data_IF_634635046394
#
_entry.id   IF_634635046394
#
_cell.length_a   1.000
_cell.length_b   1.000
_cell.length_c   1.000
_cell.angle_alpha   90.00
_cell.angle_beta   90.00
_cell.angle_gamma   90.00
#
_symmetry.space_group_name_H-M   'P 1'
#
loop_
_entity.id
_entity.type
_entity.pdbx_description
1 polymer ?
#
# COMPACT_ATOMS: atom_id res chain seq x y z
N UNK A 1 5.15 1.42 -35.95
CA UNK A 1 5.26 1.81 -33.74
C UNK A 1 6.74 2.43 -33.52
N UNK A 2 7.59 1.67 -34.27
CA UNK A 2 8.92 2.33 -34.12
C UNK A 2 9.21 3.60 -33.68
N UNK A 3 8.19 4.66 -34.53
CA UNK A 3 8.69 5.95 -35.00
C UNK A 3 7.61 7.05 -33.25
N UNK A 4 6.96 6.29 -32.86
CA UNK A 4 5.72 6.88 -31.83
C UNK A 4 6.47 6.82 -30.55
N UNK A 5 7.52 5.56 -30.18
CA UNK A 5 7.85 5.72 -28.59
C UNK A 5 8.92 6.63 -28.82
N UNK A 6 10.05 6.96 -29.80
CA UNK A 6 10.95 8.23 -29.49
C UNK A 6 10.01 9.77 -29.15
N UNK A 7 9.10 9.54 -30.11
CA UNK A 7 8.22 11.11 -29.62
C UNK A 7 7.65 10.90 -28.72
N UNK A 8 7.37 9.94 -28.10
CA UNK A 8 6.25 9.81 -26.26
C UNK A 8 7.76 10.40 -25.57
N UNK A 9 9.29 9.61 -25.36
CA UNK A 9 9.70 10.29 -24.69
C UNK A 9 10.77 11.50 -25.04
N UNK A 10 10.75 11.77 -26.34
CA UNK A 10 10.78 13.55 -26.05
C UNK A 10 9.72 14.72 -25.31
N UNK A 11 8.70 13.98 -25.94
CA UNK A 11 7.68 14.63 -25.13
C UNK A 11 7.74 14.38 -23.49
N UNK A 12 7.81 13.50 -23.07
CA UNK A 12 8.06 13.51 -21.20
C UNK A 12 9.22 14.25 -20.88
N UNK A 13 10.53 14.50 -21.51
CA UNK A 13 11.63 14.97 -21.56
C UNK A 13 11.24 16.62 -21.38
N UNK A 14 10.79 16.74 -22.65
CA UNK A 14 10.14 18.72 -22.52
C UNK A 14 9.65 19.14 -21.87
N UNK A 15 8.25 17.99 -20.87
CA UNK A 15 7.53 18.57 -19.93
C UNK A 15 8.10 18.21 -18.48
N UNK A 16 9.04 16.76 -18.35
CA UNK A 16 9.85 17.09 -17.19
C UNK A 16 11.00 18.43 -17.14
N UNK A 17 11.86 19.24 -17.81
CA UNK A 17 12.40 20.06 -17.92
C UNK A 17 11.33 21.66 -17.97
N UNK A 18 10.65 21.33 -18.18
CA UNK A 18 9.35 22.10 -18.11
C UNK A 18 8.80 22.36 -16.47
N UNK A 19 8.65 21.29 -16.11
CA UNK A 19 8.16 20.99 -14.25
C UNK A 19 9.31 21.92 -13.95
N UNK A 20 10.73 21.23 -13.61
CA UNK A 20 12.15 21.68 -13.16
C UNK A 20 11.92 23.29 -13.75
N UNK A 21 11.80 24.27 -14.19
CA UNK A 21 11.88 25.08 -14.28
C UNK A 21 11.21 25.71 -13.72
N UNK A 22 9.63 25.17 -13.50
CA UNK A 22 8.62 25.90 -12.35
C UNK A 22 8.90 25.90 -10.89
N UNK A 23 10.13 24.81 -10.53
CA UNK A 23 10.50 23.87 -9.60
C UNK A 23 11.18 25.47 -9.46
N UNK A 24 12.31 25.47 -10.07
CA UNK A 24 13.38 26.52 -9.84
C UNK A 24 12.84 28.05 -9.60
N UNK A 25 11.85 28.53 -10.32
CA UNK A 25 11.25 29.66 -10.43
C UNK A 25 10.47 29.80 -9.02
N UNK A 26 10.05 28.91 -8.68
CA UNK A 26 9.17 28.60 -7.26
C UNK A 26 10.12 28.83 -6.29
N UNK A 27 10.78 27.85 -5.95
CA UNK A 27 12.19 27.77 -5.23
C UNK A 27 12.98 29.63 -4.56
N UNK A 28 13.43 30.08 -6.09
CA UNK A 28 13.54 31.06 -5.56
C UNK A 28 12.89 31.89 -5.14
N UNK A 29 11.37 31.68 -5.84
CA UNK A 29 10.22 33.12 -5.31
C UNK A 29 10.23 32.72 -3.36
N UNK A 30 10.39 31.53 -3.18
CA UNK A 30 10.05 31.31 -1.47
C UNK A 30 11.47 31.99 -0.67
N UNK A 31 12.78 31.77 -1.36
CA UNK A 31 14.10 32.58 -0.78
C UNK A 31 13.68 34.00 -0.85
N UNK A 32 13.47 34.56 -1.63
CA UNK A 32 13.37 35.95 -2.34
C UNK A 32 11.97 36.61 -0.90
N UNK A 33 11.20 35.70 -1.36
CA UNK A 33 9.88 35.81 -0.14
C UNK A 33 10.31 36.04 1.22
N UNK A 34 11.08 35.45 1.82
CA UNK A 34 11.88 35.63 3.19
C UNK A 34 12.92 36.60 3.55
N UNK A 35 13.12 37.57 2.63
CA UNK A 35 13.68 38.28 2.56
C UNK A 35 13.01 39.69 2.77
N UNK A 36 11.59 39.49 2.32
CA UNK A 36 10.12 40.35 2.23
C UNK A 36 9.45 40.26 2.99
N UNK A 37 9.71 38.93 4.05
CA UNK A 37 8.50 38.53 4.84
C UNK A 37 8.02 39.84 5.72
N UNK A 38 8.61 40.06 6.08
CA UNK A 38 8.21 41.86 7.15
C UNK A 38 7.51 42.41 6.87
N UNK A 39 7.21 42.60 5.24
CA UNK A 39 6.27 43.86 4.97
C UNK A 39 4.62 42.81 4.53
N UNK A 40 4.68 41.62 4.47
CA UNK A 40 3.48 40.67 3.55
C UNK A 40 2.74 40.16 4.78
N UNK A 41 0.84 40.37 4.72
CA UNK A 41 0.19 40.14 5.29
C UNK A 41 0.26 38.15 5.60
N UNK A 42 -0.11 37.42 6.65
CA UNK A 42 0.30 36.47 6.71
C UNK A 42 -1.06 35.49 6.20
N UNK A 43 -1.99 35.94 5.57
CA UNK A 43 -3.30 35.25 4.93
C UNK A 43 -2.79 34.76 3.52
N UNK A 44 -1.65 35.61 2.91
CA UNK A 44 -1.70 35.53 1.30
C UNK A 44 0.00 34.57 1.29
N UNK A 45 0.16 34.21 2.56
CA UNK A 45 1.71 33.54 2.69
C UNK A 45 1.77 32.21 2.00
N UNK A 46 0.23 31.71 2.66
CA UNK A 46 0.66 30.26 2.58
C UNK A 46 0.04 29.05 1.47
N UNK A 47 -0.67 29.64 0.64
CA UNK A 47 -1.87 29.04 -0.29
C UNK A 47 -1.03 29.12 -1.42
N UNK A 48 -1.24 30.71 -2.25
CA UNK A 48 -0.67 30.24 -3.75
C UNK A 48 1.06 29.88 -3.70
N UNK A 49 1.88 29.84 -2.88
CA UNK A 49 3.70 29.63 -2.82
C UNK A 49 3.67 28.15 -2.53
N UNK A 50 2.97 27.32 -1.86
CA UNK A 50 2.92 26.03 -1.70
C UNK A 50 2.03 25.24 -2.59
N UNK A 51 1.01 25.90 -3.53
CA UNK A 51 0.68 25.54 -4.82
C UNK A 51 1.46 25.22 -5.97
N UNK A 52 2.45 26.51 -6.21
CA UNK A 52 3.23 26.52 -7.15
C UNK A 52 4.31 24.85 -7.15
N UNK A 53 4.95 25.23 -5.53
CA UNK A 53 5.65 23.89 -5.55
C UNK A 53 5.23 22.79 -5.65
N UNK A 54 3.95 22.43 -5.31
CA UNK A 54 2.83 20.82 -5.42
C UNK A 54 3.09 21.21 -7.07
N UNK A 55 2.83 21.95 -7.67
CA UNK A 55 2.69 21.44 -9.26
C UNK A 55 3.96 20.94 -9.77
N UNK A 56 4.87 21.58 -9.42
CA UNK A 56 6.29 21.33 -9.55
C UNK A 56 7.29 20.18 -9.06
N UNK A 57 6.71 19.90 -7.76
CA UNK A 57 7.21 18.83 -7.23
C UNK A 57 6.92 17.44 -7.83
N UNK A 58 5.71 17.23 -8.10
CA UNK A 58 4.82 16.07 -8.72
C UNK A 58 6.15 15.77 -9.58
N UNK A 59 5.85 16.92 -10.92
CA UNK A 59 6.80 16.22 -12.20
C UNK A 59 8.03 15.61 -12.13
N UNK A 60 8.55 15.69 -10.91
CA UNK A 60 10.42 15.20 -10.81
C UNK A 60 10.20 13.76 -10.11
N UNK A 61 9.17 13.56 -8.94
CA UNK A 61 9.02 12.44 -8.04
C UNK A 61 9.01 11.41 -9.02
N UNK A 62 7.64 11.85 -10.13
CA UNK A 62 6.75 10.95 -11.28
C UNK A 62 8.00 10.61 -12.23
N UNK A 63 8.47 11.09 -12.17
CA UNK A 63 10.02 10.74 -13.23
C UNK A 63 11.00 9.52 -13.33
N UNK A 64 10.63 9.42 -11.90
CA UNK A 64 11.74 7.92 -11.39
C UNK A 64 10.95 6.51 -11.19
N UNK A 65 9.80 6.54 -11.43
CA UNK A 65 8.68 5.23 -11.22
C UNK A 65 9.43 4.60 -12.70
N UNK A 66 10.10 3.25 -12.57
CA UNK A 66 10.19 2.16 -13.20
C UNK A 66 9.27 1.38 -14.37
N UNK A 67 9.73 1.94 -15.49
CA UNK A 67 8.98 1.20 -16.47
C UNK A 67 8.11 0.13 -16.83
N UNK A 68 8.70 -0.87 -15.83
CA UNK A 68 8.71 -2.40 -16.24
C UNK A 68 7.34 -3.18 -16.14
N UNK A 69 5.80 -2.12 -15.76
CA UNK A 69 4.83 -2.37 -15.60
C UNK A 69 3.61 -1.80 -15.93
N UNK A 70 3.28 -1.81 -17.38
CA UNK A 70 1.94 -1.62 -17.74
C UNK A 70 1.86 0.04 -18.02
N UNK A 71 1.74 0.34 -19.59
CA UNK A 71 1.14 1.29 -20.21
C UNK A 71 0.05 1.90 -19.78
N UNK A 72 -1.00 1.04 -19.51
CA UNK A 72 -1.83 1.34 -18.41
C UNK A 72 -2.13 2.26 -17.06
N UNK A 73 -1.01 1.76 -16.10
CA UNK A 73 -0.84 2.55 -15.40
C UNK A 73 -0.05 4.36 -15.88
N UNK A 74 0.63 4.04 -17.09
CA UNK A 74 1.36 5.62 -17.46
C UNK A 74 0.29 6.63 -18.27
N UNK A 75 -1.07 6.14 -18.48
CA UNK A 75 -1.71 6.99 -18.84
C UNK A 75 -2.25 7.65 -18.27
N UNK A 76 -3.08 6.64 -17.19
CA UNK A 76 -3.87 6.99 -15.66
C UNK A 76 -2.97 8.16 -14.57
N UNK A 77 -1.70 8.09 -14.82
CA UNK A 77 -1.05 8.54 -14.59
C UNK A 77 -0.34 10.23 -15.52
N UNK A 78 -0.24 10.24 -16.70
CA UNK A 78 0.16 11.19 -17.48
C UNK A 78 -1.50 11.90 -16.93
N UNK A 79 -2.66 11.33 -17.30
CA UNK A 79 -3.78 12.10 -16.83
C UNK A 79 -3.99 13.25 -15.25
N UNK A 80 -3.66 12.08 -14.79
CA UNK A 80 -3.95 12.62 -12.73
C UNK A 80 -2.86 13.51 -12.64
N UNK A 81 -1.50 13.13 -13.30
CA UNK A 81 -0.36 13.44 -12.67
C UNK A 81 0.11 15.30 -13.12
N UNK A 82 -0.05 14.95 -14.86
CA UNK A 82 1.13 15.58 -15.23
C UNK A 82 -0.37 16.81 -15.96
N UNK A 83 -1.47 16.15 -16.14
CA UNK A 83 -2.60 17.17 -16.91
C UNK A 83 -3.24 17.74 -15.86
N UNK A 84 -4.05 17.03 -14.66
CA UNK A 84 -4.56 17.75 -13.53
C UNK A 84 -3.84 18.48 -12.71
N UNK A 85 -3.10 18.30 -12.39
CA UNK A 85 -2.31 19.00 -10.97
C UNK A 85 -1.85 20.51 -11.63
N UNK A 86 -1.46 20.76 -12.56
CA UNK A 86 -1.03 21.74 -13.41
C UNK A 86 -1.90 22.98 -14.01
N UNK A 87 -3.09 21.83 -13.97
CA UNK A 87 -4.61 22.25 -14.31
C UNK A 87 -5.52 22.78 -13.34
N UNK A 88 -5.33 22.20 -12.16
CA UNK A 88 -5.86 22.70 -10.70
C UNK A 88 -5.05 24.04 -10.17
N UNK A 89 -3.90 23.61 -10.18
CA UNK A 89 -3.11 25.48 -9.89
C UNK A 89 -3.40 26.36 -11.01
N UNK A 90 -3.18 25.90 -12.44
CA UNK A 90 -3.80 27.11 -12.92
C UNK A 90 -5.33 27.96 -12.77
N UNK A 91 -6.16 27.06 -13.16
CA UNK A 91 -7.70 27.06 -12.54
C UNK A 91 -7.74 28.05 -11.25
N UNK A 92 -6.76 27.48 -10.15
CA UNK A 92 -7.05 28.36 -8.81
C UNK A 92 -6.28 29.81 -8.71
N UNK A 93 -5.10 30.05 -9.61
CA UNK A 93 -4.25 31.04 -10.10
C UNK A 93 -5.42 32.01 -10.73
N UNK A 94 -6.01 31.50 -11.61
CA UNK A 94 -6.81 32.28 -12.39
C UNK A 94 -8.50 32.72 -11.99
N UNK A 95 -8.92 31.73 -10.75
CA UNK A 95 -10.20 31.39 -10.23
C UNK A 95 -10.27 32.11 -9.06
N UNK A 96 -9.10 32.16 -8.17
CA UNK A 96 -9.03 32.75 -6.56
C UNK A 96 -9.08 34.09 -7.04
N UNK A 97 -10.38 34.53 -6.61
CA UNK A 97 -11.11 35.92 -6.68
C UNK A 97 -10.27 37.05 -7.39
N UNK A 98 -11.12 37.84 -8.06
CA UNK A 98 -11.06 38.80 -9.03
C UNK A 98 -9.80 39.66 -8.61
N UNK A 99 -9.64 39.94 -7.57
CA UNK A 99 -8.50 41.14 -7.16
C UNK A 99 -7.28 40.70 -6.18
N UNK A 100 -6.91 39.57 -5.95
CA UNK A 100 -5.89 38.88 -4.97
C UNK A 100 -5.39 37.42 -5.26
N UNK A 101 -4.41 37.67 -7.26
CA UNK A 101 -3.67 36.60 -7.46
C UNK A 101 -2.55 36.88 -6.95
N UNK A 102 -1.57 35.86 -7.03
CA UNK A 102 -0.20 35.44 -6.23
C UNK A 102 0.19 36.36 -7.44
N UNK A 103 0.60 36.43 -8.30
CA UNK A 103 1.03 37.44 -9.17
C UNK A 103 1.01 39.35 -8.57
N UNK A 104 -0.29 39.38 -8.71
CA UNK A 104 -0.53 41.11 -8.60
C UNK A 104 -0.42 41.62 -7.25
N UNK A 105 -0.23 40.12 -6.00
CA UNK A 105 0.16 40.65 -5.29
C UNK A 105 1.92 40.76 -4.96
N UNK A 106 2.85 39.98 -5.41
CA UNK A 106 4.08 39.96 -5.71
C UNK A 106 4.09 41.08 -6.51
N UNK A 107 3.12 41.88 -7.36
CA UNK A 107 3.86 43.06 -8.16
C UNK A 107 3.66 44.37 -7.36
N UNK A 108 2.81 43.88 -6.28
CA UNK A 108 2.15 44.93 -5.23
C UNK A 108 3.01 45.52 -3.98
N UNK A 109 3.78 44.49 -3.44
CA UNK A 109 4.70 44.45 -2.49
C UNK A 109 5.49 46.05 -2.42
N UNK A 110 6.21 46.03 -3.77
CA UNK A 110 6.65 47.69 -3.97
C UNK A 110 7.55 47.60 -5.11
N UNK A 111 7.97 48.87 -5.13
CA UNK A 111 9.01 48.71 -6.71
C UNK A 111 10.11 48.99 -6.25
N UNK A 112 11.18 48.08 -5.07
CA UNK A 112 12.36 47.62 -4.89
C UNK A 112 12.55 46.54 -5.78
N UNK A 113 14.01 46.05 -6.22
CA UNK A 113 14.39 45.18 -7.04
C UNK A 113 14.21 43.67 -6.53
N UNK A 114 14.12 43.62 -5.47
CA UNK A 114 13.66 42.33 -5.11
C UNK A 114 11.84 41.59 -5.24
N UNK A 115 11.30 42.91 -5.10
CA UNK A 115 9.65 42.71 -5.51
C UNK A 115 9.74 42.63 -6.91
N UNK A 116 10.04 42.97 -7.64
CA UNK A 116 9.97 43.30 -9.33
C UNK A 116 10.58 41.97 -9.78
N UNK A 117 11.84 41.35 -9.04
CA UNK A 117 11.97 39.91 -9.57
C UNK A 117 10.92 38.57 -9.14
N UNK A 118 10.81 39.18 -7.62
CA UNK A 118 9.55 38.34 -7.43
C UNK A 118 8.24 38.18 -8.35
N UNK A 119 7.73 39.21 -8.77
CA UNK A 119 6.68 39.68 -9.66
C UNK A 119 7.07 39.01 -10.83
N UNK A 120 8.25 38.89 -11.34
CA UNK A 120 8.31 38.51 -12.68
C UNK A 120 8.88 36.97 -12.60
N UNK A 121 9.22 36.05 -11.56
CA UNK A 121 9.20 34.97 -11.55
C UNK A 121 8.12 33.74 -11.34
N UNK A 122 7.19 35.02 -10.70
CA UNK A 122 5.90 34.24 -10.25
C UNK A 122 5.31 34.15 -11.57
N UNK A 123 5.14 35.43 -12.73
CA UNK A 123 4.39 35.49 -13.80
C UNK A 123 5.13 34.28 -14.85
N UNK A 124 6.39 34.32 -15.09
CA UNK A 124 7.20 33.39 -15.72
C UNK A 124 6.50 32.09 -15.23
N UNK A 125 6.56 31.44 -13.62
CA UNK A 125 6.33 30.24 -13.84
C UNK A 125 5.03 29.81 -14.28
N UNK A 126 3.45 30.83 -13.52
CA UNK A 126 2.36 30.58 -14.29
C UNK A 126 2.80 30.81 -15.89
N UNK A 127 2.86 31.65 -16.82
CA UNK A 127 2.98 31.04 -18.04
C UNK A 127 3.39 29.71 -18.74
N UNK A 128 4.40 29.21 -17.43
CA UNK A 128 5.08 28.20 -18.12
C UNK A 128 4.30 26.78 -17.95
N UNK A 129 2.91 26.94 -16.72
CA UNK A 129 2.13 25.77 -16.53
C UNK A 129 0.98 25.53 -18.08
N UNK A 130 0.95 27.00 -19.16
CA UNK A 130 0.27 26.89 -20.08
C UNK A 130 0.97 25.65 -21.56
N UNK A 131 2.11 25.65 -21.58
CA UNK A 131 2.54 24.55 -22.63
C UNK A 131 2.65 23.50 -21.91
N UNK A 132 2.83 23.45 -20.44
CA UNK A 132 3.11 22.04 -19.89
C UNK A 132 1.37 21.57 -20.29
N UNK A 133 0.23 22.24 -20.22
CA UNK A 133 -0.85 21.65 -20.47
C UNK A 133 -1.25 21.05 -21.25
N UNK A 134 -0.53 22.24 -22.48
CA UNK A 134 -0.77 21.86 -23.99
C UNK A 134 0.02 20.57 -24.71
N UNK A 135 1.08 20.43 -23.87
CA UNK A 135 2.33 19.07 -24.36
C UNK A 135 1.39 17.72 -23.10
N UNK A 136 0.97 17.86 -22.12
CA UNK A 136 0.19 16.95 -21.61
C UNK A 136 -1.04 16.06 -22.16
N UNK A 137 -1.92 17.61 -22.85
CA UNK A 137 -2.68 16.78 -23.33
C UNK A 137 -3.00 16.29 -24.95
N UNK A 138 -1.48 17.09 -25.41
CA UNK A 138 -1.09 15.87 -26.86
C UNK A 138 -0.77 14.33 -26.26
N UNK A 139 -0.02 14.37 -24.86
CA UNK A 139 0.86 13.24 -24.47
C UNK A 139 -0.48 11.84 -24.34
N UNK A 140 -1.73 12.85 -23.23
CA UNK A 140 -3.08 11.96 -23.46
C UNK A 140 -3.60 11.59 -24.66
N UNK A 141 -3.96 12.57 -25.37
CA UNK A 141 -4.74 12.30 -26.71
C UNK A 141 -3.98 11.08 -27.47
N UNK A 142 -2.36 11.22 -27.22
CA UNK A 142 -1.80 10.39 -28.49
C UNK A 142 -1.76 8.67 -27.71
N UNK A 143 -1.81 8.63 -26.30
CA UNK A 143 -1.73 7.73 -25.28
C UNK A 143 -3.38 6.58 -25.73
N UNK A 144 -4.14 7.72 -25.25
CA UNK A 144 -5.09 7.33 -25.87
C UNK A 144 -6.01 6.59 -27.08
N UNK A 145 -5.31 7.29 -28.06
CA UNK A 145 -5.50 6.80 -29.46
C UNK A 145 -4.73 5.54 -30.10
N UNK A 146 -3.50 5.37 -29.17
CA UNK A 146 -3.10 3.75 -29.42
C UNK A 146 -3.36 3.04 -28.81
N UNK A 147 -4.16 3.31 -27.14
CA UNK A 147 -5.34 2.16 -27.04
C UNK A 147 -6.04 2.11 -27.87
N UNK A 148 -6.70 2.80 -28.47
CA UNK A 148 -8.40 2.73 -29.54
C UNK A 148 -7.97 2.16 -30.18
N UNK A 149 -6.76 2.04 -31.18
CA UNK A 149 -6.17 1.30 -32.04
C UNK A 149 -5.84 -0.04 -31.65
N UNK A 150 -5.03 -0.16 -30.55
CA UNK A 150 -4.88 -1.91 -30.71
C UNK A 150 -5.82 -2.48 -30.00
N UNK A 151 -6.98 -1.89 -29.44
CA UNK A 151 -8.29 -2.64 -29.12
C UNK A 151 -9.13 -3.26 -30.28
N UNK A 152 -9.02 -2.03 -31.39
CA UNK A 152 -9.70 -2.84 -32.52
C UNK A 152 -8.96 -3.38 -33.50
N UNK A 153 -7.48 -3.60 -33.17
CA UNK A 153 -6.66 -4.49 -34.43
C UNK A 153 -6.67 -6.21 -33.31
N UNK A 154 -6.84 -6.30 -32.27
CA UNK A 154 -6.87 -7.66 -31.38
C UNK A 154 -8.81 -8.21 -31.74
N UNK A 155 -9.66 -7.27 -31.97
CA UNK A 155 -11.11 -8.00 -32.08
C UNK A 155 -11.10 -8.46 -33.63
N UNK A 156 -10.28 -7.96 -34.61
CA UNK A 156 -10.15 -8.26 -36.22
C UNK A 156 -9.06 -9.65 -35.80
N UNK A 157 -8.32 -10.11 -35.33
CA UNK A 157 -7.72 -11.16 -35.35
C UNK A 157 -8.47 -12.37 -34.88
N UNK A 158 -9.58 -12.27 -33.66
CA UNK A 158 -10.48 -13.56 -32.98
C UNK A 158 -11.17 -13.97 -33.81
N UNK A 159 -11.90 -13.52 -35.07
CA UNK A 159 -12.48 -14.24 -35.90
C UNK A 159 -12.03 -14.87 -37.23
N UNK A 160 -10.78 -15.35 -36.97
CA UNK A 160 -10.29 -16.31 -38.07
C UNK A 160 -9.47 -17.58 -37.66
N UNK A 161 -9.91 -17.57 -36.40
CA UNK A 161 -9.82 -19.86 -36.02
C UNK A 161 -10.50 -20.05 -35.36
N UNK A 162 -11.93 -20.38 -35.99
CA UNK A 162 -12.76 -21.69 -35.59
C UNK A 162 -12.37 -22.13 -36.54
N UNK A 163 -11.50 -23.80 -36.54
CA UNK A 163 -11.11 -24.54 -38.00
C UNK A 163 -10.98 -25.78 -37.30
N UNK A 164 -11.46 -26.52 -36.90
CA UNK A 164 -11.04 -28.28 -37.45
C UNK A 164 -9.85 -28.47 -36.29
N UNK A 165 -9.62 -29.32 -35.14
CA UNK A 165 -9.73 -30.84 -35.08
C UNK A 165 -10.37 -31.34 -33.89
N UNK A 166 -10.92 -32.15 -33.83
CA UNK A 166 -11.45 -33.68 -33.07
C UNK A 166 -10.23 -34.54 -33.40
N UNK A 167 -9.65 -34.89 -32.19
CA UNK A 167 -9.00 -36.55 -32.21
C UNK A 167 -8.91 -36.44 -30.82
N UNK A 168 -9.61 -37.85 -30.64
CA UNK A 168 -9.79 -38.57 -29.42
C UNK A 168 -8.60 -39.52 -29.91
N UNK A 169 -7.46 -39.99 -29.02
CA UNK A 169 -6.70 -40.86 -28.73
C UNK A 169 -6.50 -40.74 -27.07
N UNK A 170 -6.68 -42.32 -26.71
CA UNK A 170 -6.40 -42.44 -25.42
C UNK A 170 -4.95 -42.91 -25.62
N UNK A 171 -4.06 -42.96 -24.31
CA UNK A 171 -2.79 -43.47 -24.31
C UNK A 171 -2.66 -44.56 -23.50
N UNK A 172 -2.03 -45.79 -23.86
CA UNK A 172 -1.71 -46.94 -23.70
C UNK A 172 -1.16 -47.27 -22.58
N UNK A 173 -1.03 -48.21 -21.61
CA UNK A 173 -0.31 -48.75 -20.51
C UNK A 173 0.75 -48.72 -20.13
N UNK A 174 1.05 -47.43 -20.76
CA UNK A 174 2.93 -46.93 -19.69
C UNK A 174 2.74 -45.81 -18.49
N UNK A 175 1.04 -45.37 -18.34
CA UNK A 175 1.02 -44.22 -17.70
C UNK A 175 1.40 -44.76 -15.87
N UNK A 176 1.18 -46.08 -15.85
CA UNK A 176 1.86 -46.37 -14.63
C UNK A 176 3.31 -46.40 -13.97
N UNK A 177 4.33 -46.20 -15.09
CA UNK A 177 5.96 -46.13 -14.77
C UNK A 177 6.29 -44.27 -14.31
N UNK A 178 4.77 -43.91 -15.02
CA UNK A 178 5.03 -41.88 -14.53
C UNK A 178 4.72 -41.52 -13.33
N UNK A 179 3.77 -42.27 -13.06
CA UNK A 179 3.65 -41.73 -11.21
C UNK A 179 4.41 -42.09 -10.04
N UNK A 180 5.16 -43.25 -10.36
CA UNK A 180 6.24 -43.48 -9.41
C UNK A 180 7.44 -42.15 -9.27
N UNK A 181 7.74 -41.53 -10.60
CA UNK A 181 9.02 -40.33 -10.44
C UNK A 181 8.23 -39.16 -10.32
N UNK A 182 7.09 -38.96 -8.97
CA UNK A 182 6.46 -37.53 -9.18
C UNK A 182 5.82 -37.26 -7.84
N UNK A 183 6.53 -37.91 -6.74
CA UNK A 183 5.67 -38.27 -5.35
C UNK A 183 6.38 -37.43 -4.02
N UNK A 184 7.92 -36.44 -4.78
CA UNK A 184 8.54 -35.74 -3.92
C UNK A 184 8.90 -34.29 -4.09
N UNK A 185 8.57 -34.00 -5.42
CA UNK A 185 8.72 -32.33 -5.52
C UNK A 185 7.26 -31.90 -5.56
N UNK A 186 6.67 -30.90 -5.09
CA UNK A 186 5.49 -30.22 -4.75
C UNK A 186 5.66 -29.57 -6.11
N UNK A 187 4.35 -30.10 -6.86
CA UNK A 187 4.26 -29.24 -8.62
C UNK A 187 4.16 -28.12 -8.84
N UNK A 188 5.26 -27.31 -9.27
CA UNK A 188 4.57 -26.15 -10.23
C UNK A 188 3.88 -26.01 -10.89
N UNK A 189 2.38 -26.32 -10.49
CA UNK A 189 1.46 -26.44 -11.74
C UNK A 189 1.34 -24.98 -12.49
N UNK A 190 1.88 -23.62 -12.36
CA UNK A 190 2.18 -22.86 -13.30
C UNK A 190 2.86 -23.14 -14.25
N UNK A 191 3.74 -24.15 -13.88
CA UNK A 191 5.18 -23.96 -14.95
C UNK A 191 4.65 -25.24 -15.95
N UNK A 192 3.38 -26.09 -16.28
CA UNK A 192 3.18 -26.73 -16.81
C UNK A 192 2.28 -26.20 -18.17
N UNK A 193 2.44 -27.04 -18.85
CA UNK A 193 1.76 -26.45 -20.52
C UNK A 193 0.45 -26.86 -20.22
N UNK A 194 -0.34 -26.39 -21.00
CA UNK A 194 -2.28 -26.07 -20.69
C UNK A 194 -2.54 -27.57 -21.27
N UNK A 195 -1.83 -28.47 -22.09
CA UNK A 195 -2.10 -29.90 -22.58
C UNK A 195 -1.63 -30.92 -20.92
N UNK A 196 -0.69 -30.74 -20.17
CA UNK A 196 -0.10 -30.99 -18.89
C UNK A 196 -1.63 -30.45 -18.01
N UNK A 197 -2.01 -29.48 -17.81
CA UNK A 197 -2.74 -29.57 -17.01
C UNK A 197 -4.27 -30.12 -17.51
N UNK A 198 -4.90 -29.74 -18.97
CA UNK A 198 -5.81 -30.62 -18.96
C UNK A 198 -5.74 -32.41 -18.41
N UNK A 199 -4.32 -32.37 -19.05
CA UNK A 199 -4.10 -34.18 -18.39
C UNK A 199 -4.46 -34.37 -17.20
N UNK A 200 -3.99 -33.54 -16.12
CA UNK A 200 -4.46 -33.55 -14.38
C UNK A 200 -5.67 -33.94 -14.34
N UNK A 201 -6.50 -33.17 -14.99
CA UNK A 201 -8.04 -32.87 -15.03
C UNK A 201 -9.02 -33.85 -15.63
N UNK A 202 -7.77 -34.86 -16.27
CA UNK A 202 -7.93 -36.56 -16.65
C UNK A 202 -8.03 -37.38 -15.95
N UNK A 203 -8.46 -38.18 -15.36
CA UNK A 203 -8.21 -39.49 -14.70
C UNK A 203 -9.51 -39.86 -13.58
N UNK A 204 -8.18 -40.57 -12.73
CA UNK A 204 -9.77 -40.84 -11.35
C UNK A 204 -10.25 -39.83 -10.95
N UNK A 205 -11.45 -39.55 -10.29
CA UNK A 205 -12.39 -38.80 -9.66
C UNK A 205 -12.60 -39.54 -8.42
N UNK A 206 -12.78 -38.03 -6.87
CA UNK A 206 -13.38 -38.67 -5.59
C UNK A 206 -14.53 -37.59 -5.09
N UNK A 207 -15.14 -37.76 -4.48
CA UNK A 207 -16.13 -37.12 -4.04
C UNK A 207 -15.55 -36.71 -2.72
N UNK A 208 -15.33 -34.90 -2.55
CA UNK A 208 -15.16 -34.60 -1.02
C UNK A 208 -15.82 -34.51 -0.39
N UNK A 209 -15.63 -34.80 0.78
CA UNK A 209 -16.81 -34.24 1.84
C UNK A 209 -16.47 -33.30 3.11
N UNK A 210 -16.77 -32.20 3.76
CA UNK A 210 -17.01 -31.58 4.47
C UNK A 210 -17.94 -31.85 6.09
N UNK A 211 -17.29 -32.36 6.91
CA UNK A 211 -18.38 -32.73 8.13
C UNK A 211 -19.60 -33.30 7.76
N UNK A 212 -19.56 -34.26 6.97
CA UNK A 212 -20.56 -35.32 6.46
C UNK A 212 -21.48 -34.35 5.12
N UNK A 213 -20.83 -33.24 4.94
CA UNK A 213 -21.82 -32.98 3.62
C UNK A 213 -20.53 -32.77 2.31
N UNK A 214 -21.91 -32.79 1.38
CA UNK A 214 -20.38 -33.26 -0.02
C UNK A 214 -20.45 -32.18 -0.29
N UNK A 215 -18.76 -31.68 -0.41
CA UNK A 215 -18.58 -30.53 -0.98
C UNK A 215 -18.38 -30.46 -2.22
N UNK A 216 -17.63 -31.12 -3.10
CA UNK A 216 -17.44 -30.88 -4.14
C UNK A 216 -17.45 -32.58 -5.19
N UNK A 217 -18.37 -33.00 -5.93
CA UNK A 217 -18.80 -34.51 -6.55
C UNK A 217 -17.49 -34.15 -7.52
N UNK A 218 -16.94 -35.56 -7.83
CA UNK A 218 -16.18 -36.41 -8.90
C UNK A 218 -14.95 -35.22 -9.10
N UNK A 219 -13.93 -34.90 -8.13
CA UNK A 219 -12.95 -33.89 -8.33
C UNK A 219 -11.66 -34.86 -8.53
N UNK A 220 -10.68 -34.31 -9.80
CA UNK A 220 -9.97 -35.11 -10.26
C UNK A 220 -9.15 -35.39 -9.19
N UNK A 221 -8.53 -36.58 -9.32
CA UNK A 221 -7.51 -36.77 -7.71
C UNK A 221 -6.38 -35.97 -8.17
N UNK A 222 -5.46 -36.46 -9.56
CA UNK A 222 -4.29 -35.78 -9.71
C UNK A 222 -3.97 -34.31 -9.77
N UNK A 223 -5.28 -33.78 -10.12
CA UNK A 223 -5.26 -32.04 -10.09
C UNK A 223 -5.30 -31.33 -8.61
N UNK A 224 -5.67 -32.51 -7.96
CA UNK A 224 -6.20 -32.09 -6.25
C UNK A 224 -4.79 -32.39 -5.38
N UNK A 225 -4.23 -33.33 -5.70
CA UNK A 225 -2.57 -33.67 -5.26
C UNK A 225 -1.48 -32.91 -5.82
N UNK A 226 -1.72 -32.60 -6.91
CA UNK A 226 -0.84 -31.07 -7.93
C UNK A 226 -0.81 -29.80 -6.88
N UNK A 227 -2.25 -30.19 -6.15
CA UNK A 227 -2.16 -28.33 -5.76
C UNK A 227 -2.60 -28.49 -4.43
N UNK A 228 -2.78 -29.50 -3.19
CA UNK A 228 -3.03 -29.81 -2.11
C UNK A 228 -1.88 -30.80 -1.03
N UNK A 229 -0.98 -30.85 -0.10
CA UNK A 229 -0.20 -31.80 0.14
C UNK A 229 -0.89 -32.54 0.88
N UNK A 230 -2.00 -31.64 1.38
CA UNK A 230 -3.12 -33.17 2.32
C UNK A 230 -3.91 -33.77 1.86
N UNK A 231 -3.70 -33.52 0.53
CA UNK A 231 -4.66 -34.73 -0.55
C UNK A 231 -3.83 -35.31 -1.37
N UNK A 232 -2.59 -35.14 -1.71
CA UNK A 232 -1.83 -35.80 -2.06
C UNK A 232 -1.31 -36.54 -0.98
N UNK A 233 -1.09 -36.35 0.18
CA UNK A 233 -0.91 -37.76 1.39
C UNK A 233 -1.75 -38.12 1.31
N UNK A 234 -3.11 -37.90 1.45
CA UNK A 234 -4.21 -39.08 1.77
C UNK A 234 -4.27 -40.11 0.39
N UNK A 235 -3.92 -39.51 -0.44
CA UNK A 235 -4.33 -40.49 -1.80
C UNK A 235 -2.96 -41.49 -2.22
N UNK A 236 -1.83 -40.74 -1.60
CA UNK A 236 -0.92 -41.88 -1.64
C UNK A 236 -0.72 -43.03 -0.53
N UNK A 237 -1.35 -42.81 1.03
CA UNK A 237 -1.75 -43.47 1.79
C UNK A 237 -2.94 -44.19 1.01
N UNK A 238 -3.78 -43.74 0.17
CA UNK A 238 -5.09 -44.71 0.65
C UNK A 238 -5.77 -44.43 -1.65
N UNK A 239 -4.59 -45.14 -2.57
CA UNK A 239 -4.77 -44.78 -3.71
C UNK A 239 -5.84 -45.29 -4.24
N UNK A 240 -6.74 -46.34 -3.78
CA UNK A 240 -8.26 -46.51 -4.12
C UNK A 240 -8.95 -45.97 -3.57
N UNK A 241 -9.04 -44.64 -3.02
CA UNK A 241 -10.15 -44.20 -2.28
C UNK A 241 -10.72 -43.22 -3.79
N UNK A 242 -11.94 -43.11 -3.11
CA UNK A 242 -13.28 -41.94 -3.91
C UNK A 242 -13.80 -41.51 -3.39
N UNK A 243 -13.27 -41.49 -1.61
CA UNK A 243 -14.26 -40.37 -1.29
C UNK A 243 -12.76 -39.90 0.04
N UNK A 244 -13.17 -38.75 0.03
CA UNK A 244 -12.14 -37.88 1.41
C UNK A 244 -13.37 -36.93 1.84
N UNK A 245 -12.87 -36.96 3.29
CA UNK A 245 -13.41 -36.20 4.13
C UNK A 245 -12.35 -35.14 5.05
N UNK A 246 -12.82 -34.34 4.91
CA UNK A 246 -12.16 -33.34 5.99
C UNK A 246 -12.68 -33.16 7.17
N UNK A 247 -11.74 -33.40 8.43
CA UNK A 247 -12.49 -33.27 9.96
C UNK A 247 -12.26 -31.40 9.76
N UNK A 248 -12.27 -30.73 8.97
CA UNK A 248 -12.01 -29.30 8.94
C UNK A 248 -13.24 -28.81 9.54
N UNK A 249 -13.03 -27.60 9.76
CA UNK A 249 -14.35 -26.19 10.78
C UNK A 249 -14.93 -25.36 9.73
N UNK A 250 -13.76 -25.62 8.44
CA UNK A 250 -13.66 -24.55 7.18
C UNK A 250 -15.33 -24.68 6.29
N UNK A 251 -15.72 -23.66 6.33
CA UNK A 251 -16.93 -22.93 5.58
C UNK A 251 -17.18 -24.07 4.43
N UNK A 252 -18.19 -24.63 3.76
CA UNK A 252 -18.38 -25.63 2.93
C UNK A 252 -18.47 -24.74 1.58
N UNK A 253 -19.62 -23.35 1.42
CA UNK A 253 -19.34 -22.80 0.31
C UNK A 253 -17.56 -22.09 0.05
N UNK A 254 -17.01 -21.67 1.12
CA UNK A 254 -15.58 -21.64 0.68
C UNK A 254 -14.96 -22.30 0.44
N UNK A 255 -14.93 -23.49 0.89
CA UNK A 255 -14.52 -24.79 0.46
C UNK A 255 -14.83 -24.93 -1.13
N UNK A 256 -16.04 -25.25 -1.48
CA UNK A 256 -16.66 -25.53 -3.06
C UNK A 256 -16.17 -23.90 -4.08
N UNK A 257 -16.04 -22.72 -3.89
CA UNK A 257 -15.25 -21.74 -3.83
C UNK A 257 -13.78 -21.97 -4.31
N UNK A 258 -13.31 -22.88 -3.74
CA UNK A 258 -11.35 -22.74 -3.49
C UNK A 258 -11.24 -23.92 -4.57
N UNK A 259 -12.40 -24.95 -4.17
CA UNK A 259 -12.20 -26.26 -5.42
C UNK A 259 -12.79 -25.75 -6.63
N UNK A 260 -13.96 -25.23 -6.84
CA UNK A 260 -14.21 -24.75 -8.31
C UNK A 260 -13.30 -24.12 -9.00
N UNK A 261 -12.41 -22.79 -8.34
CA UNK A 261 -11.32 -22.10 -8.29
C UNK A 261 -10.21 -22.90 -9.39
N UNK A 262 -9.75 -23.94 -8.70
CA UNK A 262 -8.51 -24.64 -8.55
C UNK A 262 -8.27 -26.05 -9.57
N UNK A 263 -9.39 -26.51 -9.36
CA UNK A 263 -9.89 -28.16 -10.15
C UNK A 263 -10.29 -28.44 -10.80
N UNK A 264 -10.67 -27.37 -11.69
CA UNK A 264 -11.69 -27.46 -12.41
C UNK A 264 -10.79 -26.79 -13.93
N UNK A 265 -11.64 -27.36 -15.59
CA UNK A 265 -11.48 -26.38 -16.76
C UNK A 265 -11.39 -25.10 -16.63
N UNK A 266 -12.10 -24.19 -15.93
CA UNK A 266 -12.33 -22.74 -15.81
C UNK A 266 -11.56 -22.57 -15.07
N UNK A 267 -10.85 -23.42 -14.15
CA UNK A 267 -9.46 -22.80 -12.83
C UNK A 267 -8.18 -23.43 -13.24
N UNK A 268 -7.85 -24.36 -13.94
CA UNK A 268 -6.68 -24.77 -14.80
C UNK A 268 -5.92 -25.12 -15.88
N UNK A 269 -7.40 -25.48 -16.37
CA UNK A 269 -7.37 -25.81 -17.97
C UNK A 269 -7.24 -24.76 -18.88
N UNK A 270 -7.35 -23.76 -18.54
CA UNK A 270 -7.00 -22.50 -19.63
C UNK A 270 -5.73 -22.08 -19.68
N UNK A 271 -5.20 -20.84 -20.85
CA UNK A 271 -3.93 -20.72 -20.78
C UNK A 271 -3.63 -20.25 -19.44
N UNK A 272 -4.19 -19.71 -18.94
CA UNK A 272 -3.79 -18.84 -17.25
C UNK A 272 -4.27 -19.37 -16.54
N UNK A 273 -3.87 -19.67 -15.16
CA UNK A 273 -4.22 -20.81 -13.96
C UNK A 273 -5.64 -19.22 -13.37
N UNK A 274 -6.48 -19.58 -13.38
CA UNK A 274 -7.29 -18.91 -12.48
C UNK A 274 -6.98 -18.73 -11.22
N UNK A 275 -7.18 -17.46 -10.68
CA UNK A 275 -6.80 -16.54 -9.32
C UNK A 275 -8.42 -17.26 -8.52
N UNK A 276 -7.61 -18.05 -7.46
CA UNK A 276 -9.28 -18.19 -6.69
C UNK A 276 -10.17 -17.19 -6.19
N UNK A 277 -11.44 -17.19 -6.67
CA UNK A 277 -12.19 -15.59 -6.79
C UNK A 277 -12.07 -15.04 -5.20
N UNK A 278 -12.16 -13.38 -5.42
CA UNK A 278 -12.00 -12.96 -4.53
C UNK A 278 -13.27 -12.60 -3.90
N UNK A 279 -13.61 -12.80 -2.22
CA UNK A 279 -14.49 -12.44 -1.56
C UNK A 279 -14.71 -11.32 -2.05
N UNK A 280 -16.04 -10.15 -1.21
CA UNK A 280 -16.13 -8.86 -2.07
C UNK A 280 -16.22 -8.39 -0.60
N UNK A 281 -16.17 -9.01 0.77
CA UNK A 281 -15.80 -8.79 2.30
C UNK A 281 -14.57 -9.27 2.91
N UNK A 282 -14.37 -8.71 3.62
CA UNK A 282 -13.22 -9.07 4.71
C UNK A 282 -13.25 -10.77 5.13
N UNK A 283 -14.64 -10.79 5.87
CA UNK A 283 -15.43 -11.96 6.50
C UNK A 283 -15.09 -13.04 4.74
N UNK A 284 -15.67 -12.90 3.90
CA UNK A 284 -15.67 -13.77 3.02
C UNK A 284 -14.07 -14.17 2.10
N UNK A 285 -12.88 -13.27 2.31
CA UNK A 285 -12.07 -13.23 2.06
C UNK A 285 -11.19 -14.45 3.47
N UNK A 286 -11.35 -13.96 4.38
CA UNK A 286 -10.99 -15.03 5.54
C UNK A 286 -11.72 -16.37 5.54
N UNK A 287 -12.18 -16.63 5.33
CA UNK A 287 -13.29 -17.89 5.28
C UNK A 287 -12.97 -18.56 3.66
N UNK A 288 -12.66 -18.08 2.62
CA UNK A 288 -11.71 -18.49 1.01
C UNK A 288 -10.05 -18.62 1.95
N UNK A 289 -9.62 -17.87 2.63
CA UNK A 289 -8.20 -17.99 3.32
C UNK A 289 -8.35 -19.72 3.91
N UNK A 290 -8.98 -19.48 4.85
CA UNK A 290 -9.40 -20.73 5.71
C UNK A 290 -9.51 -21.85 4.89
N UNK A 291 -10.47 -22.36 3.89
CA UNK A 291 -10.98 -22.86 3.21
C UNK A 291 -10.01 -23.10 2.59
N UNK A 292 -8.80 -22.64 1.91
CA UNK A 292 -7.50 -22.78 1.13
C UNK A 292 -6.14 -23.72 2.07
N UNK A 293 -6.57 -23.29 2.95
CA UNK A 293 -5.26 -23.84 4.41
C UNK A 293 -5.72 -24.99 4.86
N UNK A 294 -6.98 -25.32 4.84
CA UNK A 294 -7.73 -26.64 5.58
C UNK A 294 -7.61 -27.59 4.35
N UNK A 295 -7.40 -27.40 3.13
CA UNK A 295 -7.18 -28.31 1.55
C UNK A 295 -5.55 -28.05 1.54
N UNK A 296 -4.82 -27.86 2.97
CA UNK A 296 -3.43 -27.81 2.17
C UNK A 296 -2.80 -26.92 0.91
N UNK A 297 -3.37 -25.77 0.43
CA UNK A 297 -3.60 -25.14 -0.49
C UNK A 297 -2.92 -23.50 -0.56
N UNK A 298 -2.05 -23.74 0.72
CA UNK A 298 -1.78 -22.07 1.33
C UNK A 298 -1.21 -21.36 0.07
N UNK A 299 -0.45 -22.00 -0.88
CA UNK A 299 0.14 -21.36 -1.80
C UNK A 299 -0.70 -20.17 -2.95
N UNK A 300 -2.19 -21.58 -2.99
CA UNK A 300 -3.32 -20.80 -3.84
C UNK A 300 -4.08 -19.51 -3.19
N UNK A 301 -4.22 -19.57 -1.97
CA UNK A 301 -4.47 -18.41 -1.27
C UNK A 301 -3.66 -17.58 -0.54
N UNK A 302 -2.45 -17.42 -0.85
CA UNK A 302 -1.31 -16.65 -0.23
C UNK A 302 -2.03 -15.24 -1.12
N UNK A 303 -2.39 -15.21 -1.75
CA UNK A 303 -2.74 -13.41 -2.05
C UNK A 303 -4.29 -12.78 -1.32
N UNK A 304 -4.90 -13.85 -0.97
CA UNK A 304 -5.84 -13.64 -0.09
C UNK A 304 -5.36 -13.49 1.72
N UNK A 305 -4.21 -13.95 2.14
CA UNK A 305 -3.24 -13.73 2.80
C UNK A 305 -2.50 -12.21 3.10
N UNK A 306 -2.68 -11.76 1.83
CA UNK A 306 -1.74 -10.82 1.40
C UNK A 306 -2.60 -9.60 1.60
N UNK A 307 -3.81 -9.72 1.40
CA UNK A 307 -4.96 -9.08 0.85
C UNK A 307 -5.63 -8.59 2.49
N UNK A 308 -5.60 -9.71 2.52
CA UNK A 308 -6.35 -10.07 4.48
C UNK A 308 -5.13 -8.85 5.27
N UNK A 309 -3.93 -9.51 5.35
CA UNK A 309 -3.06 -8.47 6.19
C UNK A 309 -3.06 -6.90 5.78
N UNK A 310 -3.14 -6.73 4.42
CA UNK A 310 -3.51 -5.36 4.42
C UNK A 310 -4.71 -4.46 4.84
N UNK A 311 -5.93 -4.98 4.49
CA UNK A 311 -6.84 -5.14 5.28
C UNK A 311 -7.07 -4.48 6.83
N UNK A 312 -6.00 -5.62 7.52
CA UNK A 312 -6.09 -5.51 8.75
C UNK A 312 -5.40 -4.49 9.57
N UNK A 313 -4.32 -4.27 8.48
CA UNK A 313 -3.37 -2.80 8.82
C UNK A 313 -3.80 -1.79 8.56
N UNK A 314 -4.89 -1.57 8.01
CA UNK A 314 -5.15 -0.26 6.86
C UNK A 314 -6.09 -0.09 7.97
N UNK A 315 -7.09 -0.50 8.51
CA UNK A 315 -8.52 -0.56 8.73
C UNK A 315 -8.66 -1.18 10.47
N UNK A 316 -9.53 -0.49 11.45
CA UNK A 316 -9.99 -1.11 12.41
C UNK A 316 -10.86 -2.31 11.82
N UNK A 317 -10.41 -3.61 11.92
CA UNK A 317 -11.54 -4.42 12.22
C UNK A 317 -13.03 -4.60 12.96
N UNK A 318 -14.07 -4.65 12.11
CA UNK A 318 -15.23 -5.22 13.07
C UNK A 318 -15.11 -6.06 13.98
N UNK A 319 -15.98 -6.42 14.97
CA UNK A 319 -16.08 -7.41 16.02
C UNK A 319 -16.72 -8.86 15.38
N UNK A 320 -17.36 -8.05 14.79
CA UNK A 320 -17.54 -9.83 13.77
C UNK A 320 -16.57 -10.42 12.70
N UNK A 321 -16.02 -9.50 12.07
CA UNK A 321 -14.64 -10.09 11.16
C UNK A 321 -13.57 -10.36 12.39
N UNK A 322 -13.52 -9.71 13.33
CA UNK A 322 -12.03 -10.33 14.58
C UNK A 322 -12.90 -11.93 15.16
N UNK A 323 -13.99 -11.78 15.03
CA UNK A 323 -14.97 -13.12 16.21
C UNK A 323 -14.61 -14.07 14.61
N UNK A 324 -15.15 -13.83 13.75
CA UNK A 324 -14.85 -14.97 12.73
C UNK A 324 -13.25 -15.51 12.39
N UNK A 325 -12.10 -14.46 12.05
CA UNK A 325 -10.80 -14.87 11.89
C UNK A 325 -10.74 -15.81 13.03
N UNK A 326 -10.95 -15.13 14.54
CA UNK A 326 -10.46 -16.32 15.69
C UNK A 326 -10.78 -17.14 16.01
N UNK A 327 -12.12 -17.48 15.67
CA UNK A 327 -12.80 -18.65 15.46
C UNK A 327 -12.10 -19.79 14.78
N UNK A 328 -11.85 -19.36 12.91
CA UNK A 328 -11.33 -20.04 12.32
C UNK A 328 -10.02 -20.26 11.89
N UNK A 329 -9.03 -19.45 12.39
CA UNK A 329 -7.54 -19.43 11.96
C UNK A 329 -7.17 -20.17 13.68
N UNK A 330 -5.87 -21.22 13.56
CA UNK A 330 -5.45 -21.16 14.47
C UNK A 330 -4.76 -20.70 14.70
N UNK A 331 -4.03 -20.05 16.51
CA UNK A 331 -3.10 -19.13 17.01
C UNK A 331 -1.80 -19.66 16.31
N UNK A 332 -1.13 -20.60 15.63
CA UNK A 332 -0.30 -20.73 15.16
C UNK A 332 -0.01 -20.18 13.99
N UNK A 333 -0.93 -19.85 13.15
CA UNK A 333 -1.40 -19.48 11.26
C UNK A 333 -0.29 -17.84 11.56
N UNK A 334 0.24 -17.88 10.57
CA UNK A 334 0.76 -16.13 10.46
C UNK A 334 -0.43 -15.22 10.22
N UNK A 335 -1.50 -15.65 10.17
CA UNK A 335 -2.44 -14.58 9.87
C UNK A 335 -3.00 -14.01 11.57
N UNK A 336 -2.89 -15.28 12.30
CA UNK A 336 -3.80 -15.04 13.69
C UNK A 336 -2.32 -14.07 14.34
N UNK A 337 -1.25 -14.33 13.85
CA UNK A 337 0.20 -13.77 14.65
C UNK A 337 0.12 -12.42 14.05
N UNK A 338 -0.17 -11.89 12.71
CA UNK A 338 -0.21 -10.72 11.88
C UNK A 338 -1.51 -9.88 12.45
N UNK A 339 -2.60 -10.60 13.06
CA UNK A 339 -3.16 -9.87 13.91
C UNK A 339 -3.36 -9.77 15.43
N UNK A 340 -2.50 -10.58 15.79
CA UNK A 340 -2.08 -10.01 17.08
C UNK A 340 -1.02 -8.97 17.32
N UNK A 341 -0.33 -8.94 16.49
CA UNK A 341 0.55 -8.05 16.68
C UNK A 341 0.39 -6.70 16.09
N UNK A 342 -0.98 -6.71 15.11
CA UNK A 342 -1.73 -5.38 14.93
C UNK A 342 -2.43 -4.84 15.85
N UNK A 343 -3.26 -5.37 16.35
CA UNK A 343 -4.32 -5.35 17.63
C UNK A 343 -3.12 -4.94 19.05
N UNK A 344 -2.14 -5.32 18.93
CA UNK A 344 -0.74 -5.17 20.20
C UNK A 344 -0.73 -3.37 19.69
N UNK A 345 -0.29 -3.21 18.69
CA UNK A 345 0.87 -2.01 18.13
C UNK A 345 -0.88 -0.74 18.34
N UNK A 346 -1.95 -1.11 18.12
CA UNK A 346 -3.41 -0.01 17.74
C UNK A 346 -3.48 0.11 19.23
N UNK A 347 -3.17 -1.27 20.22
CA UNK A 347 -3.36 -0.96 21.66
C UNK A 347 -2.29 0.24 22.39
N UNK A 348 -0.86 0.30 22.23
CA UNK A 348 -0.21 0.77 22.20
C UNK A 348 -0.23 2.12 21.84
N UNK A 349 -0.48 2.25 20.38
CA UNK A 349 -0.85 3.66 19.98
C UNK A 349 -1.97 4.23 20.35
N UNK A 350 -2.87 3.10 21.37
CA UNK A 350 -4.72 3.95 21.50
C UNK A 350 -5.28 4.72 20.45
N UNK A 351 -5.37 4.11 19.58
CA UNK A 351 -5.82 3.68 17.92
C UNK A 351 -7.24 2.71 18.14
N UNK A 352 -7.63 2.41 19.23
CA UNK A 352 -8.49 1.84 19.27
C UNK A 352 -9.90 2.61 20.29
N UNK A 353 -10.98 3.01 19.72
CA UNK A 353 -12.28 4.15 19.97
C UNK A 353 -12.69 3.88 21.42
N UNK A 354 -12.76 2.13 21.45
CA UNK A 354 -13.89 2.35 22.99
C UNK A 354 -12.48 1.04 23.32
N UNK A 355 -11.65 1.60 24.27
CA UNK A 355 -10.74 0.55 25.27
C UNK A 355 -11.00 -0.35 26.06
N UNK A 356 -12.14 0.12 26.83
CA UNK A 356 -12.72 -1.10 28.00
C UNK A 356 -13.52 -2.35 27.05
N UNK A 357 -14.75 -1.52 26.10
CA UNK A 357 -15.36 -2.98 25.02
C UNK A 357 -14.38 -3.71 24.71
N UNK A 358 -13.40 -3.17 24.33
CA UNK A 358 -12.23 -4.14 23.38
C UNK A 358 -11.81 -4.98 24.19
N UNK A 359 -11.63 -4.12 25.42
CA UNK A 359 -10.59 -5.30 26.74
C UNK A 359 -11.81 -6.82 27.30
N UNK A 360 -12.99 -6.00 27.53
CA UNK A 360 -14.17 -7.11 27.69
C UNK A 360 -14.18 -7.77 26.41
N UNK A 361 -14.41 -7.58 25.24
CA UNK A 361 -14.31 -8.42 24.32
C UNK A 361 -12.71 -9.49 24.17
N UNK A 362 -12.12 -8.86 24.61
CA UNK A 362 -11.09 -10.10 24.48
C UNK A 362 -10.54 -11.10 26.01
N UNK A 363 -11.50 -10.68 26.69
CA UNK A 363 -11.16 -11.66 28.07
C UNK A 363 -12.23 -12.78 26.99
N UNK A 364 -13.06 -12.88 26.47
CA UNK A 364 -14.00 -14.17 26.03
C UNK A 364 -13.36 -14.96 25.12
N UNK A 365 -11.76 -13.92 24.45
CA UNK A 365 -10.89 -15.13 23.64
C UNK A 365 -9.55 -14.69 23.56
N UNK A 366 -9.45 -15.83 24.92
CA UNK A 366 -8.07 -16.36 25.95
C UNK A 366 -7.28 -16.67 25.10
N UNK A 367 -7.28 -17.13 24.07
CA UNK A 367 -6.02 -17.57 22.92
C UNK A 367 -5.92 -16.03 22.41
N UNK A 368 -6.11 -15.38 21.76
CA UNK A 368 -5.83 -13.96 21.24
C UNK A 368 -5.37 -12.63 22.62
N UNK A 369 -6.10 -12.86 23.11
CA UNK A 369 -5.89 -12.21 24.86
C UNK A 369 -4.27 -12.44 25.28
N UNK A 370 -3.66 -13.53 25.08
CA UNK A 370 -2.32 -14.01 25.78
C UNK A 370 -1.45 -13.66 24.74
N UNK A 371 -1.87 -14.15 23.33
CA UNK A 371 -1.08 -13.60 22.02
C UNK A 371 -0.77 -12.21 22.03
N UNK A 372 -1.88 -11.57 22.10
CA UNK A 372 -1.90 -9.64 22.22
C UNK A 372 -0.87 -9.13 23.25
N UNK A 373 -1.03 -9.73 24.41
CA UNK A 373 -0.33 -9.92 25.97
C UNK A 373 0.83 -10.26 25.53
N UNK A 374 1.77 -10.79 24.79
CA UNK A 374 3.20 -11.79 24.79
C UNK A 374 3.43 -10.31 23.62
N UNK A 375 2.91 -10.01 22.91
CA UNK A 375 3.02 -9.32 21.13
C UNK A 375 2.82 -7.34 22.32
N UNK A 376 2.34 -7.27 23.30
CA UNK A 376 2.63 -5.81 24.16
C UNK A 376 3.80 -6.06 25.01
N UNK A 377 4.67 -7.29 24.96
CA UNK A 377 5.97 -7.06 26.08
C UNK A 377 7.03 -5.92 25.68
N UNK A 378 7.14 -6.56 24.50
CA UNK A 378 8.36 -4.96 23.90
C UNK A 378 7.51 -3.48 23.89
N UNK A 379 6.37 -3.59 23.81
CA UNK A 379 5.83 -2.09 23.70
C UNK A 379 5.89 -1.28 24.87
N UNK A 380 5.65 -2.50 25.83
CA UNK A 380 5.58 -1.50 27.58
C UNK A 380 7.40 -1.31 28.11
N UNK A 381 7.79 -2.16 27.49
CA UNK A 381 9.54 -2.18 28.14
C UNK A 381 9.76 -0.96 27.20
N UNK A 382 9.44 -0.44 26.11
CA UNK A 382 9.96 0.75 25.92
C UNK A 382 9.27 2.12 26.04
N UNK A 383 8.10 1.91 26.71
CA UNK A 383 6.87 2.72 27.11
C UNK A 383 8.07 3.41 28.34
N UNK A 384 7.82 1.83 29.08
CA UNK A 384 8.78 2.34 31.02
C UNK A 384 10.38 2.91 30.25
N UNK A 385 10.64 2.46 29.38
CA UNK A 385 12.55 3.24 28.98
C UNK A 385 12.15 4.64 28.33
N UNK A 386 11.39 5.02 27.97
CA UNK A 386 10.95 5.84 27.26
C UNK A 386 10.76 7.03 28.91
N UNK A 387 10.00 6.41 29.72
CA UNK A 387 9.49 7.40 31.11
C UNK A 387 10.75 7.69 31.98
N UNK A 388 11.46 6.67 32.29
CA UNK A 388 12.32 6.62 32.74
C UNK A 388 13.52 7.76 32.13
N UNK A 389 13.93 7.67 30.46
CA UNK A 389 14.60 8.63 29.94
C UNK A 389 13.83 10.09 30.30
N UNK A 390 12.53 10.18 29.83
CA UNK A 390 12.12 11.71 30.25
C UNK A 390 12.14 12.35 31.10
N UNK A 391 12.30 11.34 32.57
CA UNK A 391 11.97 11.78 33.71
C UNK A 391 14.16 12.04 34.59
N UNK A 392 14.83 11.14 33.88
CA UNK A 392 16.38 11.76 34.00
C UNK A 392 16.64 13.21 33.72
N UNK A 393 16.14 13.13 32.02
CA UNK A 393 16.39 14.50 31.52
C UNK A 393 15.70 15.57 32.63
N UNK A 394 14.16 15.41 32.84
CA UNK A 394 13.71 16.47 33.77
C UNK A 394 14.55 16.84 34.76
N UNK A 395 15.35 15.82 35.22
CA UNK A 395 16.22 15.94 36.52
C UNK A 395 17.10 16.71 36.18
N UNK A 396 17.83 15.98 35.08
CA UNK A 396 19.28 16.84 34.60
C UNK A 396 18.99 18.41 34.33
N UNK A 397 17.44 18.34 33.80
CA UNK A 397 17.37 20.15 33.80
C UNK A 397 16.86 20.75 34.52
N UNK A 398 16.59 19.83 35.99
CA UNK A 398 16.51 20.82 37.44
C UNK A 398 17.48 20.95 38.22
N UNK A 399 18.64 19.51 37.60
CA UNK A 399 19.82 20.03 38.50
C UNK A 399 20.49 21.05 37.67
N UNK A 400 20.63 21.88 36.26
CA UNK A 400 21.55 22.44 35.94
C UNK A 400 20.67 23.83 36.02
N UNK A 401 19.11 24.06 36.02
CA UNK A 401 18.91 25.34 36.61
C UNK A 401 19.11 25.55 38.88
N UNK A 402 19.15 24.80 39.42
CA UNK A 402 19.69 24.63 40.72
C UNK A 402 20.99 25.30 40.55
N UNK A 403 22.32 24.42 39.70
CA UNK A 403 23.34 24.96 39.65
C UNK A 403 23.78 26.57 39.26
N UNK A 404 22.76 27.05 38.41
CA UNK A 404 23.04 28.28 37.85
C UNK A 404 22.38 29.17 38.76
N UNK A 405 21.54 29.08 39.66
CA UNK A 405 20.75 29.41 40.86
C UNK A 405 21.74 29.88 41.85
N UNK A 406 22.42 28.59 41.73
CA UNK A 406 23.80 28.50 43.30
C UNK A 406 25.24 29.47 42.70
N UNK A 407 25.57 29.65 41.30
CA UNK A 407 26.45 30.17 40.84
C UNK A 407 25.97 32.02 41.03
N UNK A 408 24.51 32.38 40.35
CA UNK A 408 24.04 33.66 40.54
C UNK A 408 24.15 34.10 41.52
N UNK A 409 23.79 32.79 43.04
CA UNK A 409 23.51 33.67 44.53
C UNK A 409 25.12 33.99 44.74
N UNK A 410 26.41 33.19 45.04
CA UNK A 410 27.52 33.21 45.00
C UNK A 410 28.03 34.54 44.35
N UNK A 411 28.01 34.82 42.94
CA UNK A 411 28.50 36.19 42.64
C UNK A 411 27.45 37.35 43.14
N UNK A 412 26.30 37.23 43.49
CA UNK A 412 25.50 38.36 44.21
C UNK A 412 25.82 38.81 45.17
N UNK A 413 26.18 37.16 46.19
CA UNK A 413 26.95 37.64 47.65
C UNK A 413 28.61 38.10 48.07
N UNK A 414 29.07 37.63 46.21
CA UNK A 414 30.45 38.70 46.42
C UNK A 414 30.84 39.83 46.37
N UNK A 415 29.54 40.15 45.74
CA UNK A 415 29.63 41.55 45.02
C UNK A 415 28.77 42.72 45.78
N UNK A 416 28.46 42.20 46.80
CA UNK A 416 27.69 43.31 48.38
C UNK A 416 28.90 44.40 48.56
N UNK A 417 28.10 45.84 47.67
CA UNK A 417 28.91 47.03 48.02
C UNK A 417 29.46 47.12 46.49
N UNK A 418 29.73 46.54 45.43
CA UNK A 418 30.41 46.91 44.07
C UNK A 418 29.13 46.68 43.12
N UNK A 419 29.23 47.02 41.76
CA UNK A 419 27.78 47.03 40.98
C UNK A 419 28.65 45.45 40.16
N UNK A 420 27.27 45.04 39.50
CA UNK A 420 27.65 43.36 38.85
C UNK A 420 27.11 43.19 37.61
N UNK A 421 27.85 43.31 36.94
CA UNK A 421 27.71 42.84 35.20
C UNK A 421 27.25 41.42 35.44
N UNK A 422 25.93 41.51 35.14
CA UNK A 422 25.07 39.94 35.15
C UNK A 422 24.99 39.79 33.41
N UNK A 423 24.90 38.64 32.90
CA UNK A 423 24.27 38.46 31.45
C UNK A 423 22.76 39.07 31.38
N UNK A 424 22.71 38.87 29.97
CA UNK A 424 20.92 38.58 30.02
C UNK A 424 20.28 37.66 31.06
N UNK A 425 20.73 36.40 30.74
CA UNK A 425 20.36 35.15 31.43
C UNK A 425 20.05 35.34 32.85
N UNK A 426 21.55 35.96 33.42
CA UNK A 426 21.53 35.93 34.57
C UNK A 426 20.75 37.03 34.98
N UNK A 427 20.28 37.92 34.81
CA UNK A 427 19.43 39.11 35.09
C UNK A 427 17.56 38.47 34.93
N UNK A 428 17.44 37.84 34.13
CA UNK A 428 16.13 37.39 34.04
C UNK A 428 15.92 36.28 35.37
N UNK A 429 17.17 35.73 35.32
CA UNK A 429 16.79 34.20 36.55
C UNK A 429 17.07 35.12 37.83
N UNK A 430 17.74 36.34 37.77
CA UNK A 430 17.58 37.15 39.33
C UNK A 430 16.19 37.95 39.69
N UNK A 431 15.66 38.51 38.71
CA UNK A 431 14.35 38.75 38.62
C UNK A 431 13.56 37.90 39.00
N UNK A 432 13.29 36.54 38.22
CA UNK A 432 12.51 35.42 38.92
C UNK A 432 12.28 34.99 40.17
N UNK A 433 13.56 34.87 40.89
CA UNK A 433 13.89 34.67 42.04
C UNK A 433 13.62 35.81 43.14
N UNK A 434 14.10 37.02 42.90
CA UNK A 434 13.46 38.28 43.48
C UNK A 434 15.14 38.26 43.98
N UNK A 435 16.15 38.31 43.74
CA UNK A 435 17.16 38.17 44.35
C UNK A 435 18.13 39.71 43.51
#
# INVERSE_FOLDING_TARGET
MAKLLPLLHVLNILIGTLCATVLGLTARSIIVKHRVDDVVPKSVKTVGTSMLMWAGCGGIVDMEIKPTALFQNTTLFVATFILLRPLIVLSYTFTEHHDDTPERWGCEIGTGDNARSLCRDLRAARYLLIPILILAGGLLATAVWKRLGDNNNNNNNNNSTSGLLRNTYMPPPQARKRLSMCLTAQWNVAALTVAERQGLLDGPKADIFIVGKLAFPNAPISALMAWSYTMNAHFEANPLARTVTLKSSADLTAVQTVLKSTITTSGMGGENIAFVCKGTTLVQLGLVYQAGVALGMDQRVNYHAKLLKNLISENLISYEALNMIVKNIPSTDVMFQHLTQDLAYRRYKRTIPNAEEFEAWLQEHVALKDATGQADAPHKAIRKAARIAKAQEEKRQEAMYWARVAELKKKTDAAKGSIVLLTQEQAGLSRELGI
#
